data_IF_272701929344
#
_entry.id   IF_272701929344
#
_cell.length_a   1.000
_cell.length_b   1.000
_cell.length_c   1.000
_cell.angle_alpha   90.00
_cell.angle_beta   90.00
_cell.angle_gamma   90.00
#
_symmetry.space_group_name_H-M   'P 1'
#
loop_
_entity.id
_entity.type
_entity.pdbx_description
1 polymer ?
#
# COMPACT_ATOMS: atom_id res chain seq x y z
N UNK A 1 -19.69 29.85 -24.00
CA UNK A 1 -19.64 29.10 -23.54
C UNK A 1 -20.01 28.79 -22.31
N UNK A 2 -20.51 28.60 -21.35
CA UNK A 2 -20.36 28.43 -19.90
C UNK A 2 -19.74 27.31 -19.57
N UNK A 3 -18.40 26.89 -19.19
CA UNK A 3 -17.94 25.45 -19.02
C UNK A 3 -18.36 25.24 -17.48
N UNK A 4 -18.55 24.11 -17.13
CA UNK A 4 -19.20 23.36 -15.95
C UNK A 4 -18.16 24.00 -14.85
N UNK A 5 -18.53 24.73 -13.73
CA UNK A 5 -17.41 24.75 -13.10
C UNK A 5 -17.25 23.83 -11.81
N UNK A 6 -18.59 23.71 -11.79
CA UNK A 6 -18.93 21.94 -11.22
C UNK A 6 -18.34 20.41 -11.64
N UNK A 7 -18.16 19.59 -10.74
CA UNK A 7 -17.62 18.52 -11.25
C UNK A 7 -19.05 17.48 -11.94
N UNK A 8 -18.88 16.99 -12.62
CA UNK A 8 -20.05 15.75 -13.33
C UNK A 8 -20.48 15.08 -11.71
N UNK A 9 -19.35 14.80 -11.69
CA UNK A 9 -19.47 13.86 -10.14
C UNK A 9 -18.07 13.63 -9.10
N UNK A 10 -18.02 13.39 -7.82
CA UNK A 10 -16.70 13.54 -7.19
C UNK A 10 -16.66 12.12 -6.58
N UNK A 11 -15.21 11.17 -7.34
CA UNK A 11 -14.92 10.35 -6.61
C UNK A 11 -13.59 10.39 -5.86
N UNK A 12 -13.31 9.19 -5.19
CA UNK A 12 -12.47 8.63 -4.72
C UNK A 12 -11.90 7.47 -5.50
N UNK A 13 -10.15 7.63 -5.49
CA UNK A 13 -9.65 6.00 -5.79
C UNK A 13 -9.07 5.49 -4.44
N UNK A 14 -9.84 4.72 -3.69
CA UNK A 14 -9.89 3.72 -2.89
C UNK A 14 -8.98 2.63 -2.83
N UNK A 15 -7.80 2.95 -1.92
CA UNK A 15 -6.70 1.68 -2.06
C UNK A 15 -7.03 1.00 -0.93
N UNK A 16 -7.98 1.07 -0.21
CA UNK A 16 -8.00 0.38 1.04
C UNK A 16 -6.94 0.46 2.14
N UNK A 17 -6.88 1.35 2.14
CA UNK A 17 -5.16 1.46 3.48
C UNK A 17 -5.70 3.15 3.84
N UNK A 18 -5.08 3.25 5.22
CA UNK A 18 -5.10 4.65 5.98
C UNK A 18 -5.55 6.24 4.93
N UNK A 19 -4.83 6.47 4.41
CA UNK A 19 -4.96 8.17 3.76
C UNK A 19 -5.99 7.77 3.18
N UNK A 20 -6.84 6.51 2.45
CA UNK A 20 -8.01 6.40 2.03
C UNK A 20 -9.12 6.28 2.43
N UNK A 21 -9.04 5.33 3.49
CA UNK A 21 -10.15 5.15 4.59
C UNK A 21 -10.46 6.23 4.86
N UNK A 22 -9.56 7.44 5.41
CA UNK A 22 -9.29 8.59 6.26
C UNK A 22 -10.50 9.46 4.94
N UNK A 23 -10.08 9.52 3.79
CA UNK A 23 -10.88 10.53 3.14
C UNK A 23 -12.04 9.93 2.79
N UNK A 24 -12.63 8.97 2.90
CA UNK A 24 -13.87 7.96 3.06
C UNK A 24 -14.90 8.20 3.94
N UNK A 25 -14.29 8.20 5.36
CA UNK A 25 -14.46 8.75 6.86
C UNK A 25 -14.89 10.09 6.64
N UNK A 26 -13.70 10.65 6.55
CA UNK A 26 -14.13 12.22 6.47
C UNK A 26 -15.37 12.97 5.55
N UNK A 27 -15.47 12.29 4.23
CA UNK A 27 -16.49 12.81 3.18
C UNK A 27 -17.91 11.65 4.18
N UNK A 28 -17.89 10.41 4.45
CA UNK A 28 -19.11 10.06 5.17
C UNK A 28 -19.36 10.88 6.81
N UNK A 29 -18.70 11.02 7.04
CA UNK A 29 -19.02 12.48 8.38
C UNK A 29 -19.63 13.69 8.35
N UNK A 30 -19.58 14.14 6.96
CA UNK A 30 -19.84 15.44 6.78
C UNK A 30 -18.35 16.35 6.49
N UNK A 31 -17.09 15.89 7.32
CA UNK A 31 -16.10 17.04 7.34
C UNK A 31 -15.86 17.84 5.97
N UNK A 32 -15.80 16.81 5.16
CA UNK A 32 -15.38 17.04 3.78
C UNK A 32 -16.75 16.66 2.94
N UNK A 33 -16.62 17.23 1.79
CA UNK A 33 -17.62 17.51 0.53
C UNK A 33 -17.70 15.54 0.37
N UNK A 34 -19.72 15.76 0.03
CA UNK A 34 -20.07 14.28 0.14
C UNK A 34 -18.99 13.53 -1.73
N UNK A 35 -18.46 12.48 -1.34
CA UNK A 35 -18.26 11.56 -2.43
C UNK A 35 -19.40 10.61 -3.17
N UNK A 36 -19.39 10.76 -4.54
CA UNK A 36 -20.25 9.67 -5.11
C UNK A 36 -20.01 8.93 -5.02
N UNK A 37 -19.02 8.53 -5.48
CA UNK A 37 -18.19 6.67 -5.34
C UNK A 37 -16.99 6.43 -4.95
N UNK A 38 -16.96 5.50 -4.36
CA UNK A 38 -15.24 5.38 -3.99
C UNK A 38 -15.48 4.42 -5.18
N UNK A 39 -13.67 4.42 -5.74
CA UNK A 39 -13.41 3.20 -6.69
C UNK A 39 -12.46 2.50 -6.47
N UNK A 40 -12.44 1.19 -6.06
CA UNK A 40 -11.28 0.02 -5.68
C UNK A 40 -10.85 -0.58 -6.54
N UNK A 41 -9.70 -0.73 -7.12
CA UNK A 41 -9.11 -1.12 -8.39
C UNK A 41 -8.45 -2.43 -7.49
N UNK A 42 -8.99 -3.33 -7.62
CA UNK A 42 -8.79 -5.04 -7.32
C UNK A 42 -7.64 -5.61 -8.20
N UNK A 43 -6.53 -6.07 -7.64
CA UNK A 43 -5.78 -6.62 -8.44
C UNK A 43 -5.61 -8.12 -8.99
N UNK A 44 -6.54 -8.79 -7.94
CA UNK A 44 -7.18 -9.84 -7.87
C UNK A 44 -5.82 -10.82 -7.18
N UNK A 45 -4.88 -10.11 -6.37
CA UNK A 45 -4.12 -10.58 -5.43
C UNK A 45 -3.93 -9.84 -4.09
N UNK A 46 -4.80 -9.10 -3.55
CA UNK A 46 -4.77 -8.44 -2.71
C UNK A 46 -4.62 -9.17 -0.93
N UNK A 47 -3.61 -9.21 0.46
CA UNK A 47 -4.00 -9.27 1.25
C UNK A 47 -5.69 -9.78 1.59
N UNK A 48 -5.97 -10.98 2.13
CA UNK A 48 -6.93 -11.01 3.00
C UNK A 48 -7.71 -10.34 4.06
N UNK A 49 -6.32 -9.57 5.03
CA UNK A 49 -6.60 -8.41 5.85
C UNK A 49 -6.93 -7.32 5.20
N UNK A 50 -6.67 -6.84 3.58
CA UNK A 50 -7.23 -5.73 3.27
C UNK A 50 -8.48 -5.70 2.61
N UNK A 51 -9.22 -7.11 2.11
CA UNK A 51 -10.21 -7.46 1.70
C UNK A 51 -11.13 -7.55 3.02
N UNK A 52 -11.00 -8.61 3.89
CA UNK A 52 -11.65 -8.18 5.06
C UNK A 52 -12.07 -6.17 5.70
N UNK A 53 -10.74 -5.65 5.42
CA UNK A 53 -11.04 -4.24 5.99
C UNK A 53 -11.54 -3.53 5.02
N UNK A 54 -11.72 -3.46 3.14
CA UNK A 54 -12.55 -3.40 2.60
C UNK A 54 -14.00 -3.72 2.91
N UNK A 55 -14.94 -4.64 3.24
CA UNK A 55 -15.78 -5.20 3.63
C UNK A 55 -16.31 -4.71 4.74
N UNK A 56 -15.39 -4.34 5.52
CA UNK A 56 -15.66 -3.68 7.14
C UNK A 56 -15.84 -2.04 6.63
N UNK A 57 -15.26 -1.58 5.57
CA UNK A 57 -15.30 -0.16 5.32
C UNK A 57 -16.22 0.28 4.39
N UNK A 58 -16.95 -0.91 3.44
CA UNK A 58 -17.81 -0.79 3.01
C UNK A 58 -19.26 -1.24 4.00
N UNK A 59 -19.21 -1.91 5.27
CA UNK A 59 -20.50 -2.42 5.63
C UNK A 59 -20.45 -1.05 6.78
N UNK A 60 -19.43 -0.33 7.23
CA UNK A 60 -19.59 0.68 8.61
C UNK A 60 -19.15 2.52 8.03
N UNK A 61 -18.97 2.71 7.11
CA UNK A 61 -18.49 3.88 6.58
C UNK A 61 -19.45 4.00 5.12
N UNK A 62 -19.31 3.31 4.54
CA UNK A 62 -19.52 3.76 2.49
C UNK A 62 -21.32 3.18 2.33
N UNK A 63 -22.05 2.46 3.03
CA UNK A 63 -23.38 2.20 2.73
C UNK A 63 -24.41 3.11 4.29
N UNK A 64 -24.18 3.25 5.15
CA UNK A 64 -24.56 4.37 5.73
C UNK A 64 -24.52 6.08 5.02
N UNK A 65 -23.38 6.29 4.55
CA UNK A 65 -23.32 7.20 4.00
C UNK A 65 -23.81 7.51 2.69
N UNK A 66 -24.13 6.15 1.87
CA UNK A 66 -25.14 6.12 0.56
C UNK A 66 -23.51 6.70 0.26
N UNK A 67 -22.64 5.89 -0.33
CA UNK A 67 -21.22 6.02 -1.21
C UNK A 67 -21.21 4.53 -1.77
N UNK A 68 -21.37 4.70 -3.00
CA UNK A 68 -21.28 3.27 -3.04
C UNK A 68 -19.43 2.92 -3.74
N UNK A 69 -19.31 1.87 -3.01
CA UNK A 69 -17.83 1.38 -3.38
C UNK A 69 -17.82 0.45 -4.70
N UNK A 70 -17.55 0.74 -5.77
CA UNK A 70 -17.23 0.24 -7.14
C UNK A 70 -15.58 -0.58 -7.55
N UNK A 71 -16.07 -2.34 -7.06
CA UNK A 71 -14.86 -2.86 -7.54
C UNK A 71 -14.78 -2.73 -8.94
N UNK A 72 -13.62 -2.65 -9.80
CA UNK A 72 -13.09 -3.01 -10.91
C UNK A 72 -11.86 -3.66 -11.00
N UNK A 73 -11.22 -4.51 -11.77
CA UNK A 73 -10.71 -5.25 -12.17
C UNK A 73 -9.87 -5.29 -13.83
N UNK A 74 -9.04 -5.12 -13.70
CA UNK A 74 -8.10 -5.80 -15.48
C UNK A 74 -7.98 -7.33 -15.43
N UNK A 75 -7.93 -8.33 -14.41
CA UNK A 75 -7.58 -9.24 -13.77
C UNK A 75 -6.92 -9.86 -12.76
N UNK A 76 -6.05 -10.96 -12.94
CA UNK A 76 -5.10 -10.80 -11.82
C UNK A 76 -3.90 -11.26 -11.98
N UNK A 77 -3.37 -10.48 -11.49
CA UNK A 77 -1.73 -9.65 -11.14
C UNK A 77 -0.80 -11.14 -11.11
N UNK A 78 -1.01 -11.89 -10.33
CA UNK A 78 -0.16 -13.12 -9.84
C UNK A 78 -0.32 -13.99 -11.29
N UNK A 79 -1.55 -14.20 -11.45
CA UNK A 79 -1.65 -15.55 -12.81
C UNK A 79 -1.12 -14.59 -14.27
N UNK A 80 -1.22 -13.34 -14.22
CA UNK A 80 -1.11 -12.57 -15.62
C UNK A 80 0.74 -12.23 -15.45
N UNK A 81 1.42 -12.38 -14.39
CA UNK A 81 2.92 -12.65 -14.20
C UNK A 81 3.50 -13.77 -14.40
N UNK A 82 2.35 -15.12 -14.21
CA UNK A 82 3.03 -16.31 -14.98
C UNK A 82 2.66 -16.93 -15.90
N UNK A 83 1.78 -16.21 -16.44
CA UNK A 83 1.24 -16.26 -18.19
C UNK A 83 2.14 -16.48 -18.78
N UNK A 84 3.13 -17.16 -19.96
CA UNK A 84 4.04 -16.88 -20.98
C UNK A 84 3.43 -16.00 -22.04
N UNK A 85 2.05 -16.20 -22.32
CA UNK A 85 1.38 -15.20 -22.96
C UNK A 85 0.74 -13.59 -22.95
N UNK A 86 1.22 -13.45 -21.62
CA UNK A 86 0.93 -12.36 -21.25
C UNK A 86 2.24 -11.66 -21.44
N UNK A 87 2.25 -10.58 -21.56
CA UNK A 87 3.18 -9.57 -21.46
C UNK A 87 3.51 -9.71 -20.06
N UNK A 88 4.98 -9.78 -20.30
CA UNK A 88 5.87 -10.20 -19.06
C UNK A 88 6.03 -9.13 -17.94
N UNK A 89 6.09 -9.24 -17.05
CA UNK A 89 6.14 -8.52 -15.71
C UNK A 89 5.89 -6.86 -15.66
N UNK A 90 4.93 -6.94 -15.40
CA UNK A 90 4.17 -5.61 -15.22
C UNK A 90 4.69 -5.32 -13.83
N UNK A 91 4.82 -6.05 -12.82
CA UNK A 91 5.82 -6.11 -11.32
C UNK A 91 6.63 -5.72 -11.40
N UNK A 92 7.13 -4.96 -10.06
CA UNK A 92 8.93 -4.73 -10.54
C UNK A 92 9.24 -5.23 -9.93
N UNK A 93 9.88 -6.67 -9.83
CA UNK A 93 10.98 -7.79 -9.63
C UNK A 93 12.42 -7.10 -9.42
N UNK A 94 13.03 -8.04 -8.69
CA UNK A 94 14.41 -7.70 -8.71
C UNK A 94 15.05 -8.69 -9.23
N UNK A 95 16.28 -7.86 -10.33
CA UNK A 95 16.82 -8.97 -10.93
C UNK A 95 18.48 -9.14 -10.51
N UNK A 96 18.93 -10.43 -10.52
CA UNK A 96 20.26 -10.49 -10.49
C UNK A 96 20.62 -11.29 -11.94
N UNK A 97 21.30 -10.45 -12.54
CA UNK A 97 21.69 -10.30 -13.66
C UNK A 97 23.14 -11.42 -13.77
N UNK A 98 22.99 -12.30 -15.11
CA UNK A 98 24.12 -13.62 -15.34
C UNK A 98 25.57 -12.94 -14.78
N UNK A 99 25.97 -11.68 -15.06
CA UNK A 99 27.32 -11.24 -14.33
C UNK A 99 27.40 -10.95 -13.31
N UNK A 100 26.25 -11.27 -12.39
CA UNK A 100 25.83 -10.85 -10.95
C UNK A 100 25.15 -9.72 -10.74
N UNK A 101 25.46 -9.12 -11.36
CA UNK A 101 25.24 -6.95 -11.27
C UNK A 101 23.61 -7.08 -10.51
N UNK A 102 23.29 -6.28 -10.09
CA UNK A 102 21.85 -5.83 -9.33
C UNK A 102 21.08 -5.28 -10.33
N UNK A 103 19.82 -5.78 -10.83
CA UNK A 103 18.58 -4.78 -11.56
C UNK A 103 17.12 -5.19 -11.18
N UNK A 104 16.39 -4.21 -11.94
CA UNK A 104 14.97 -4.36 -11.64
C UNK A 104 14.13 -4.42 -12.85
N UNK A 105 12.99 -5.05 -12.69
CA UNK A 105 11.92 -4.59 -13.69
C UNK A 105 11.57 -3.15 -13.79
N UNK A 106 10.58 -2.74 -14.74
CA UNK A 106 9.93 -1.26 -14.26
C UNK A 106 8.25 -1.71 -14.06
N UNK A 107 8.17 -0.84 -13.06
CA UNK A 107 6.89 -0.48 -12.72
C UNK A 107 5.71 -0.55 -13.30
N UNK A 108 4.88 -1.37 -13.99
CA UNK A 108 3.46 -0.87 -14.88
C UNK A 108 2.52 -1.11 -13.96
N UNK A 109 2.48 -2.12 -13.08
CA UNK A 109 1.17 -2.65 -12.38
C UNK A 109 -0.01 -1.35 -11.71
N UNK A 110 1.06 -0.39 -11.52
CA UNK A 110 -0.25 0.88 -11.13
C UNK A 110 -1.27 1.24 -12.34
N UNK A 111 -0.32 0.93 -13.40
CA UNK A 111 -1.02 1.55 -14.57
C UNK A 111 -2.13 0.69 -15.54
N UNK A 112 -1.59 -0.40 -15.22
CA UNK A 112 -2.57 -1.90 -15.92
C UNK A 112 -3.76 -2.00 -15.22
N UNK A 113 -3.35 -2.33 -13.55
CA UNK A 113 -4.19 -3.13 -12.83
C UNK A 113 -4.85 -1.88 -11.65
N UNK A 114 -4.53 -0.52 -11.52
CA UNK A 114 -5.13 0.72 -10.86
C UNK A 114 -5.71 1.54 -11.34
N UNK A 115 -4.59 2.52 -12.65
CA UNK A 115 -5.08 3.21 -13.14
C UNK A 115 -5.83 3.05 -14.32
N UNK A 116 -6.25 2.27 -15.38
CA UNK A 116 -6.88 1.77 -16.78
C UNK A 116 -8.13 1.69 -16.31
N UNK A 117 -8.30 0.40 -15.16
CA UNK A 117 -9.23 -0.28 -14.91
C UNK A 117 -10.38 1.35 -13.99
N UNK A 118 -9.94 1.75 -13.58
CA UNK A 118 -10.66 3.21 -12.78
C UNK A 118 -10.84 4.24 -13.92
N UNK A 119 -10.24 4.70 -14.66
CA UNK A 119 -10.38 5.41 -15.82
C UNK A 119 -11.37 4.83 -16.70
N UNK A 120 -11.48 3.47 -16.95
CA UNK A 120 -12.91 2.70 -17.72
C UNK A 120 -14.03 3.01 -17.04
N UNK A 121 -13.85 3.14 -15.59
CA UNK A 121 -14.94 3.62 -15.01
C UNK A 121 -15.56 4.70 -14.66
N UNK A 122 -14.31 5.74 -14.46
CA UNK A 122 -14.90 7.00 -14.52
C UNK A 122 -15.78 7.55 -15.99
N UNK A 123 -14.64 6.89 -17.22
CA UNK A 123 -15.94 7.44 -18.12
C UNK A 123 -17.08 6.35 -18.46
N UNK A 124 -17.49 5.08 -17.73
CA UNK A 124 -18.96 4.49 -17.84
C UNK A 124 -19.56 5.64 -16.88
N UNK A 125 -19.28 6.27 -16.01
CA UNK A 125 -19.58 7.00 -14.92
C UNK A 125 -20.48 8.30 -16.08
N UNK A 126 -19.06 8.84 -16.37
CA UNK A 126 -19.65 9.60 -17.33
C UNK A 126 -20.56 9.77 -18.66
N UNK A 127 -20.82 8.88 -18.78
CA UNK A 127 -21.87 8.57 -19.95
C UNK A 127 -20.74 7.89 -21.71
N UNK A 128 -19.55 8.00 -21.06
CA UNK A 128 -18.46 8.09 -22.55
C UNK A 128 -17.39 6.89 -22.32
N UNK A 129 -17.86 6.40 -22.86
CA UNK A 129 -17.19 4.73 -22.53
C UNK A 129 -16.08 4.64 -24.07
N UNK A 130 -15.11 4.29 -23.97
CA UNK A 130 -13.96 4.38 -24.85
C UNK A 130 -13.90 3.60 -26.18
N UNK A 131 -14.33 4.04 -27.04
CA UNK A 131 -13.43 5.37 -27.77
C UNK A 131 -13.98 6.62 -27.63
N UNK A 132 -15.33 6.73 -27.44
CA UNK A 132 -16.31 8.15 -27.87
C UNK A 132 -15.75 8.92 -26.88
N UNK A 133 -15.47 10.23 -27.52
CA UNK A 133 -14.43 11.65 -26.70
C UNK A 133 -15.31 12.30 -25.68
N UNK A 134 -15.11 12.53 -24.69
CA UNK A 134 -15.42 13.14 -23.72
C UNK A 134 -15.74 14.65 -23.98
N UNK A 135 -17.01 15.28 -24.03
CA UNK A 135 -17.22 16.99 -24.31
C UNK A 135 -15.68 17.71 -23.39
N UNK A 136 -15.77 18.51 -23.99
CA UNK A 136 -14.72 20.03 -23.42
C UNK A 136 -15.82 19.97 -21.99
N UNK A 137 -14.91 20.52 -20.88
CA UNK A 137 -15.35 20.56 -19.64
C UNK A 137 -16.43 19.98 -19.04
N UNK A 138 -16.53 18.48 -19.46
CA UNK A 138 -17.05 17.29 -19.04
C UNK A 138 -15.80 16.69 -18.22
N UNK A 139 -15.78 16.77 -16.68
CA UNK A 139 -14.93 16.10 -15.97
C UNK A 139 -15.72 15.85 -14.86
N UNK A 140 -14.92 14.34 -13.67
CA UNK A 140 -15.03 14.15 -13.18
C UNK A 140 -13.84 15.06 -11.60
N UNK A 141 -14.04 15.04 -10.33
CA UNK A 141 -13.25 15.19 -9.39
C UNK A 141 -12.69 14.40 -8.72
N UNK A 142 -11.51 13.77 -9.03
CA UNK A 142 -10.93 12.57 -8.43
C UNK A 142 -9.77 12.80 -7.17
N UNK A 143 -10.37 12.62 -5.90
CA UNK A 143 -9.68 12.50 -4.53
C UNK A 143 -8.50 11.55 -4.37
N UNK A 144 -7.65 11.63 -4.08
CA UNK A 144 -6.34 10.80 -4.14
C UNK A 144 -5.92 11.00 -2.75
N UNK A 145 -5.68 9.51 -1.80
CA UNK A 145 -5.05 9.47 -0.60
C UNK A 145 -3.75 9.72 -0.69
N UNK A 146 -2.93 11.30 -1.19
CA UNK A 146 -1.56 11.60 -0.54
C UNK A 146 -1.98 12.45 0.50
N UNK A 147 -1.03 12.25 1.23
CA UNK A 147 -0.59 13.33 2.72
C UNK A 147 0.49 14.48 2.38
N UNK A 148 0.77 14.97 3.52
CA UNK A 148 1.37 16.55 3.14
C UNK A 148 3.08 15.52 3.30
N UNK A 149 3.34 14.27 4.26
CA UNK A 149 4.80 13.58 3.98
C UNK A 149 4.92 13.05 2.92
N UNK A 150 3.98 12.93 2.17
CA UNK A 150 3.97 12.41 0.35
C UNK A 150 3.64 13.35 -0.17
N UNK A 151 3.68 14.47 -0.24
CA UNK A 151 3.01 15.75 -1.35
C UNK A 151 3.68 15.49 -3.05
N UNK A 152 5.34 15.37 -2.79
CA UNK A 152 5.92 15.02 -3.81
C UNK A 152 5.42 14.31 -5.10
N UNK A 153 4.39 12.85 -4.64
CA UNK A 153 3.31 12.29 -5.07
C UNK A 153 2.12 12.94 -5.73
N UNK A 154 1.98 13.78 -5.30
CA UNK A 154 0.75 14.72 -6.53
C UNK A 154 0.52 15.19 -7.45
N UNK A 155 0.28 14.72 -8.60
CA UNK A 155 0.34 15.08 -9.92
C UNK A 155 -1.11 15.64 -10.37
N UNK A 156 -0.94 16.50 -11.29
CA UNK A 156 -2.16 16.53 -12.28
C UNK A 156 -2.69 15.14 -13.15
N UNK A 157 -3.98 15.34 -13.46
CA UNK A 157 -4.18 14.37 -13.96
C UNK A 157 -4.11 13.81 -15.50
N UNK A 158 -3.62 12.64 -16.17
CA UNK A 158 -2.93 13.06 -17.64
C UNK A 158 -4.26 13.33 -18.45
N UNK A 159 -5.38 13.49 -18.34
CA UNK A 159 -6.81 13.41 -19.18
C UNK A 159 -7.43 14.45 -18.63
N UNK A 160 -7.55 14.89 -19.69
CA UNK A 160 -9.14 15.94 -19.43
C UNK A 160 -10.15 16.05 -18.68
N UNK A 161 -10.69 14.96 -18.81
CA UNK A 161 -11.67 14.35 -17.97
C UNK A 161 -11.74 13.71 -16.33
N UNK A 162 -10.73 14.29 -15.80
CA UNK A 162 -10.56 13.97 -14.47
C UNK A 162 -9.54 15.28 -14.11
N UNK A 163 -9.90 15.73 -12.51
CA UNK A 163 -9.11 16.71 -11.87
C UNK A 163 -8.82 15.98 -11.05
N UNK A 164 -7.56 16.12 -10.06
CA UNK A 164 -6.80 15.09 -9.01
C UNK A 164 -7.22 16.34 -7.95
N UNK A 165 -7.85 15.85 -6.91
CA UNK A 165 -7.82 16.36 -5.95
C UNK A 165 -6.81 15.83 -4.68
N UNK A 166 -6.42 16.64 -3.47
CA UNK A 166 -5.64 16.37 -2.32
C UNK A 166 -6.26 17.06 -1.24
N UNK A 167 -7.31 16.28 -0.67
CA UNK A 167 -8.09 17.06 0.37
C UNK A 167 -7.55 16.66 1.86
N UNK A 168 -6.34 15.65 1.94
CA UNK A 168 -5.14 16.16 3.31
C UNK A 168 -4.17 16.78 2.93
N UNK A 169 -3.25 16.91 1.74
CA UNK A 169 -2.32 17.90 1.69
C UNK A 169 -3.19 19.51 1.91
N UNK A 170 -4.56 19.70 1.39
CA UNK A 170 -5.32 20.82 1.48
C UNK A 170 -5.57 20.99 3.22
N UNK A 171 -6.27 20.06 4.07
CA UNK A 171 -6.02 19.88 5.38
C UNK A 171 -4.82 20.19 6.14
N UNK A 172 -3.45 20.13 5.80
CA UNK A 172 -2.44 19.92 6.65
C UNK A 172 -1.94 18.73 7.50
N UNK A 173 -2.77 17.04 6.72
CA UNK A 173 -2.89 16.34 7.26
C UNK A 173 -1.38 15.19 6.77
N UNK A 174 -0.54 14.82 7.85
CA UNK A 174 0.44 14.00 7.55
C UNK A 174 -0.08 12.31 7.68
N UNK A 175 0.40 11.39 7.47
CA UNK A 175 -0.12 10.03 7.86
C UNK A 175 -0.28 9.72 8.73
N UNK A 176 0.56 10.06 10.00
CA UNK A 176 0.69 9.39 11.11
C UNK A 176 -1.17 10.46 11.51
N UNK A 177 -1.22 11.36 11.40
CA UNK A 177 -2.96 12.38 11.39
C UNK A 177 -3.52 11.45 11.46
N UNK A 178 -3.57 10.58 10.15
CA UNK A 178 -4.86 10.05 9.13
C UNK A 178 -4.96 8.58 10.18
N UNK A 179 -3.58 8.22 10.96
CA UNK A 179 -3.82 6.70 11.74
C UNK A 179 -4.31 7.08 13.43
N UNK A 180 -4.40 8.17 13.83
CA UNK A 180 -4.58 9.26 14.73
C UNK A 180 -6.36 9.16 14.90
N UNK A 181 -6.38 9.90 13.37
CA UNK A 181 -8.11 9.91 13.26
C UNK A 181 -8.65 8.75 12.86
N UNK A 182 -8.62 7.88 12.09
CA UNK A 182 -8.72 6.54 12.29
C UNK A 182 -8.74 5.83 13.27
N UNK A 183 -7.95 5.63 14.34
CA UNK A 183 -8.07 4.89 15.46
C UNK A 183 -8.81 5.63 16.56
N UNK A 184 -9.34 7.54 16.53
CA UNK A 184 -10.07 8.10 17.45
C UNK A 184 -11.62 7.56 17.11
N UNK A 185 -11.93 6.96 15.50
CA UNK A 185 -12.92 6.54 15.16
C UNK A 185 -12.99 4.71 14.73
N UNK A 186 -12.50 4.31 15.78
CA UNK A 186 -12.11 2.57 15.92
C UNK A 186 -11.65 1.92 14.40
N UNK A 187 -10.84 2.52 14.16
CA UNK A 187 -10.30 1.71 12.93
C UNK A 187 -8.72 1.79 13.24
N UNK A 188 -8.12 1.26 14.46
CA UNK A 188 -7.06 1.33 14.56
C UNK A 188 -5.62 0.05 14.19
N UNK A 189 -6.59 -0.94 13.29
CA UNK A 189 -6.34 -2.07 12.64
C UNK A 189 -5.93 -1.61 11.01
N UNK A 190 -6.29 -0.21 10.69
CA UNK A 190 -6.31 -0.23 9.21
C UNK A 190 -4.89 -0.94 8.87
N UNK A 191 -5.05 -1.76 7.31
CA UNK A 191 -3.53 -1.75 6.84
C UNK A 191 -3.36 -1.17 6.09
N UNK A 192 -2.03 -1.74 5.38
CA UNK A 192 -1.42 -0.87 4.59
C UNK A 192 -1.61 -1.04 3.12
N UNK A 193 -2.29 -0.96 2.34
CA UNK A 193 -2.43 -1.27 1.00
C UNK A 193 -1.41 -1.20 -0.05
N UNK A 194 -1.07 -3.20 -0.17
CA UNK A 194 -0.20 -3.21 -0.92
C UNK A 194 -0.79 -4.52 -1.52
N UNK A 195 -0.41 -5.38 -2.93
CA UNK A 195 -0.67 -6.90 -3.39
C UNK A 195 0.19 -7.26 -2.41
N UNK A 196 -0.38 -8.54 -2.58
CA UNK A 196 0.14 -9.67 -1.99
C UNK A 196 1.87 -10.29 -1.98
N UNK A 197 2.41 -10.20 -3.33
CA UNK A 197 3.73 -10.14 -3.73
C UNK A 197 3.96 -8.76 -4.34
N UNK A 198 3.75 -8.07 -3.67
CA UNK A 198 4.48 -6.91 -3.76
C UNK A 198 5.88 -6.70 -3.80
N UNK A 199 6.93 -6.42 -4.61
CA UNK A 199 8.49 -6.28 -4.34
C UNK A 199 8.78 -5.26 -3.07
N UNK A 200 7.74 -3.92 -3.26
CA UNK A 200 8.23 -3.28 -2.60
C UNK A 200 7.91 -3.47 -0.79
N UNK A 201 7.22 -4.59 -0.47
CA UNK A 201 7.67 -5.49 0.72
C UNK A 201 8.65 -4.72 1.91
N UNK A 202 8.85 -4.25 2.97
CA UNK A 202 9.71 -4.39 3.88
C UNK A 202 10.15 -5.76 4.80
N UNK A 203 11.12 -6.01 5.11
CA UNK A 203 11.01 -7.09 5.87
C UNK A 203 9.93 -7.35 6.96
N UNK A 204 9.38 -6.29 7.97
CA UNK A 204 8.70 -6.25 8.45
C UNK A 204 7.10 -6.93 8.02
N UNK A 205 6.84 -6.42 6.66
CA UNK A 205 5.66 -6.80 5.72
C UNK A 205 5.93 -8.55 5.18
N UNK A 206 7.15 -8.64 5.16
CA UNK A 206 7.39 -10.29 5.12
C UNK A 206 6.88 -11.10 6.69
N UNK A 207 7.41 -10.22 7.41
CA UNK A 207 6.99 -11.42 8.74
C UNK A 207 5.56 -11.47 8.74
N UNK A 208 4.96 -10.64 9.03
CA UNK A 208 3.62 -10.12 9.17
C UNK A 208 2.77 -11.32 8.39
N UNK A 209 3.01 -11.26 6.81
CA UNK A 209 2.39 -12.58 6.08
C UNK A 209 2.70 -13.47 6.82
N UNK A 210 4.25 -13.93 6.99
CA UNK A 210 5.06 -15.34 7.30
C UNK A 210 4.28 -15.63 8.60
N UNK A 211 4.04 -14.59 9.46
CA UNK A 211 3.62 -15.18 11.01
C UNK A 211 2.31 -15.21 11.26
N UNK A 212 0.98 -14.18 10.05
CA UNK A 212 -0.04 -13.91 10.79
C UNK A 212 -0.91 -14.98 9.35
N UNK A 213 -0.29 -15.55 8.09
CA UNK A 213 -0.98 -16.19 7.67
C UNK A 213 0.10 -17.46 6.43
N UNK A 214 0.09 -18.96 7.05
CA UNK A 214 0.75 -19.70 6.51
C UNK A 214 -0.07 -19.78 5.57
N UNK A 215 -0.42 -19.55 4.62
CA UNK A 215 -1.47 -20.47 3.45
C UNK A 215 -0.79 -18.84 2.59
N UNK A 216 -0.97 -17.18 2.77
CA UNK A 216 -0.37 -16.29 2.26
C UNK A 216 1.07 -16.38 1.69
N UNK A 217 1.68 -16.83 3.11
CA UNK A 217 2.91 -16.99 2.63
C UNK A 217 3.48 -18.15 1.60
N UNK A 218 2.61 -18.73 2.00
CA UNK A 218 2.95 -20.00 0.93
C UNK A 218 2.84 -20.16 -0.50
N UNK A 219 1.88 -18.96 -0.82
CA UNK A 219 1.53 -18.49 -1.70
C UNK A 219 2.48 -18.11 -2.66
N UNK A 220 3.13 -16.97 -1.74
CA UNK A 220 3.83 -16.04 -2.12
C UNK A 220 5.22 -16.47 -2.68
N UNK A 221 5.81 -17.32 -1.63
CA UNK A 221 7.06 -17.92 -1.55
C UNK A 221 6.86 -18.69 -2.91
N UNK A 222 5.60 -19.60 -3.69
CA UNK A 222 5.75 -20.05 -4.58
C UNK A 222 5.26 -19.54 -6.30
N UNK A 223 4.85 -18.53 -5.61
CA UNK A 223 5.04 -17.34 -6.81
C UNK A 223 6.70 -16.69 -7.31
N UNK A 224 7.33 -16.65 -5.73
CA UNK A 224 8.74 -16.49 -6.00
C UNK A 224 9.96 -17.52 -6.41
N UNK A 225 9.10 -18.94 -6.66
CA UNK A 225 10.03 -19.83 -7.06
C UNK A 225 9.23 -19.74 -8.90
N UNK A 226 8.03 -19.94 -9.20
CA UNK A 226 7.89 -19.76 -10.22
C UNK A 226 8.36 -18.80 -11.12
N UNK A 227 8.62 -17.31 -10.84
CA UNK A 227 9.10 -16.54 -11.46
C UNK A 227 10.77 -16.35 -12.16
N UNK A 228 11.08 -17.03 -11.23
CA UNK A 228 12.42 -17.72 -11.75
C UNK A 228 12.78 -18.39 -12.60
N UNK A 229 12.11 -19.55 -13.06
CA UNK A 229 12.19 -20.85 -14.05
C UNK A 229 11.61 -20.42 -15.45
N UNK A 230 11.58 -19.15 -15.61
CA UNK A 230 11.75 -18.55 -17.10
C UNK A 230 10.59 -18.14 -18.33
N UNK A 231 9.45 -17.89 -17.21
CA UNK A 231 8.32 -17.77 -17.60
C UNK A 231 8.24 -16.01 -17.97
N UNK A 232 9.57 -15.84 -17.38
CA UNK A 232 10.61 -14.61 -17.81
C UNK A 232 10.31 -13.43 -18.76
N UNK A 233 9.65 -13.55 -19.77
CA UNK A 233 9.72 -12.57 -20.70
C UNK A 233 10.09 -11.21 -21.14
N UNK A 234 11.28 -10.47 -20.61
CA UNK A 234 11.41 -9.30 -20.37
C UNK A 234 10.69 -8.59 -21.28
N UNK A 235 9.86 -8.69 -22.72
CA UNK A 235 9.42 -8.07 -23.34
C UNK A 235 8.26 -8.65 -24.72
N UNK A 236 7.88 -7.77 -25.12
CA UNK A 236 6.64 -8.74 -25.79
C UNK A 236 7.01 -9.40 -27.37
N UNK A 237 8.38 -9.63 -27.67
CA UNK A 237 9.27 -9.95 -28.55
C UNK A 237 9.96 -11.13 -27.85
N UNK A 238 9.14 -11.24 -26.57
CA UNK A 238 10.00 -13.37 -25.95
C UNK A 238 11.43 -13.22 -25.50
N UNK A 239 12.21 -12.04 -25.59
CA UNK A 239 13.57 -11.74 -25.19
C UNK A 239 13.46 -12.56 -23.50
N UNK A 240 13.93 -13.83 -23.35
CA UNK A 240 13.89 -14.15 -21.99
C UNK A 240 14.92 -13.46 -20.87
N UNK A 241 14.50 -12.93 -19.86
CA UNK A 241 15.54 -12.36 -18.57
C UNK A 241 16.52 -12.40 -19.08
N UNK A 242 17.24 -11.24 -18.90
CA UNK A 242 19.02 -12.02 -18.68
C UNK A 242 19.35 -12.28 -17.46
N UNK A 243 18.57 -13.00 -16.26
CA UNK A 243 18.72 -12.87 -14.98
C UNK A 243 17.81 -13.70 -14.35
N UNK A 244 17.64 -13.87 -12.45
CA UNK A 244 17.02 -14.57 -12.00
C UNK A 244 16.30 -13.40 -11.67
N UNK A 245 14.76 -13.39 -11.42
CA UNK A 245 13.79 -12.61 -10.81
C UNK A 245 13.57 -12.76 -9.17
N UNK A 246 13.47 -12.23 -8.26
CA UNK A 246 13.32 -12.45 -7.10
C UNK A 246 12.41 -11.17 -6.23
N UNK A 247 10.98 -11.35 -5.59
CA UNK A 247 10.49 -10.48 -5.25
C UNK A 247 11.06 -9.62 -3.50
N UNK A 248 12.24 -10.28 -3.47
CA UNK A 248 12.97 -9.82 -2.19
C UNK A 248 14.16 -8.70 -2.60
N UNK A 249 14.33 -7.62 -2.14
CA UNK A 249 15.38 -6.90 -2.50
C UNK A 249 16.83 -7.39 -2.56
N UNK A 250 17.13 -8.60 -1.69
CA UNK A 250 18.34 -9.07 -1.78
C UNK A 250 18.50 -10.40 -2.81
N UNK A 251 17.79 -10.31 -3.38
CA UNK A 251 18.00 -11.00 -4.70
C UNK A 251 18.31 -12.44 -4.49
N UNK A 252 17.16 -13.02 -2.74
CA UNK A 252 17.56 -14.63 -2.47
C UNK A 252 15.97 -14.80 -2.47
N UNK A 253 15.71 -16.22 -2.57
CA UNK A 253 14.34 -17.16 -2.39
C UNK A 253 13.79 -16.06 -1.63
N UNK A 254 12.56 -15.94 -1.76
CA UNK A 254 11.66 -15.20 -0.38
C UNK A 254 11.64 -16.14 1.16
N UNK A 255 11.90 -17.14 0.63
CA UNK A 255 11.83 -18.33 2.10
C UNK A 255 12.90 -18.25 2.56
N UNK A 256 14.45 -17.96 2.04
CA UNK A 256 15.64 -17.94 2.00
C UNK A 256 16.35 -16.19 3.01
N UNK A 257 15.43 -15.22 2.07
CA UNK A 257 15.41 -13.86 2.44
C UNK A 257 15.78 -13.69 3.57
N UNK A 258 16.84 -12.73 4.02
CA UNK A 258 17.00 -12.17 5.70
C UNK A 258 15.92 -11.14 5.97
N UNK A 259 14.61 -11.73 5.96
CA UNK A 259 13.53 -10.97 6.94
C UNK A 259 13.41 -10.96 8.03
N UNK A 260 14.15 -11.52 8.60
CA UNK A 260 14.50 -11.36 10.52
C UNK A 260 15.19 -10.58 10.89
N UNK A 261 16.14 -10.00 9.80
CA UNK A 261 16.72 -8.65 9.97
C UNK A 261 16.08 -7.22 10.30
N UNK A 262 16.12 -6.96 11.70
CA UNK A 262 15.43 -5.64 12.04
C UNK A 262 15.85 -4.64 11.55
N UNK A 263 15.37 -3.76 11.20
CA UNK A 263 15.75 -2.06 11.01
C UNK A 263 16.41 -1.49 12.70
N UNK A 264 17.00 -0.06 12.72
CA UNK A 264 17.43 0.04 13.69
C UNK A 264 16.06 1.12 14.30
N UNK A 265 15.08 1.35 13.61
CA UNK A 265 13.85 2.05 14.09
C UNK A 265 13.60 0.71 14.81
N UNK A 266 13.51 -0.54 13.96
CA UNK A 266 12.40 -1.50 14.79
C UNK A 266 13.27 -2.39 16.30
N UNK A 267 14.70 -1.97 15.80
CA UNK A 267 15.48 -2.07 17.30
C UNK A 267 15.43 -1.06 18.51
N UNK A 268 15.35 0.28 17.92
CA UNK A 268 15.24 1.24 18.96
C UNK A 268 14.16 1.41 19.36
N UNK A 269 12.53 0.96 18.98
CA UNK A 269 10.95 0.39 19.20
C UNK A 269 11.40 -0.50 20.49
N UNK A 270 11.75 -1.26 20.06
CA UNK A 270 12.17 -2.70 20.91
C UNK A 270 12.44 -2.14 21.92
N UNK A 271 13.72 -1.53 22.59
CA UNK A 271 14.84 -0.78 23.46
C UNK A 271 13.90 0.03 24.29
N UNK A 272 12.85 1.35 23.84
CA UNK A 272 11.95 1.82 24.41
C UNK A 272 10.97 0.93 25.18
N UNK A 273 10.69 -0.51 24.82
CA UNK A 273 9.47 -1.29 25.62
C UNK A 273 10.24 -2.07 26.82
N UNK A 274 11.48 -2.13 27.09
CA UNK A 274 12.01 -2.96 28.03
C UNK A 274 12.13 -1.98 29.22
N UNK A 275 11.98 -2.69 30.53
CA UNK A 275 10.99 -1.89 31.51
C UNK A 275 12.38 -1.35 32.29
N UNK A 276 12.61 0.25 32.49
CA UNK A 276 13.64 0.23 33.37
C UNK A 276 14.68 -0.61 34.07
N UNK A 277 13.76 -1.62 34.84
CA UNK A 277 14.88 -2.26 35.49
C UNK A 277 16.07 -3.09 35.15
N UNK A 278 15.78 -2.91 33.59
CA UNK A 278 17.43 -2.96 32.49
C UNK A 278 18.53 -2.74 32.70
N UNK A 279 18.27 -1.29 32.74
CA UNK A 279 19.02 -0.10 32.71
C UNK A 279 19.81 -0.26 34.28
N UNK A 280 19.09 -0.25 35.27
CA UNK A 280 19.77 -0.80 36.66
C UNK A 280 20.68 -2.10 36.64
N UNK A 281 20.14 -2.70 35.76
CA UNK A 281 21.13 -4.34 35.85
C UNK A 281 21.84 -4.27 35.00
N UNK A 282 22.44 -3.60 33.93
CA UNK A 282 23.41 -3.23 32.91
C UNK A 282 24.13 -2.34 33.48
N UNK A 283 23.36 -0.96 34.19
CA UNK A 283 24.47 0.05 34.19
C UNK A 283 24.83 0.09 36.17
N UNK A 284 24.30 -0.89 36.52
CA UNK A 284 24.44 -1.21 38.22
C UNK A 284 23.55 -0.22 38.41
N UNK A 285 23.13 0.04 40.08
CA UNK A 285 22.50 0.96 40.79
C UNK A 285 23.16 2.43 40.74
N UNK A 286 22.43 3.33 40.31
CA UNK A 286 22.78 4.88 40.68
C UNK A 286 24.41 5.24 41.58
N UNK A 287 24.16 4.43 42.78
CA UNK A 287 24.38 5.00 44.12
C UNK A 287 25.76 3.56 43.64
N UNK A 288 26.61 3.81 43.44
CA UNK A 288 28.22 3.52 43.53
C UNK A 288 28.78 2.90 44.63
N UNK A 289 29.46 2.00 45.21
CA UNK A 289 30.09 1.15 46.39
C UNK A 289 31.20 2.44 46.27
N UNK A 290 31.34 3.24 46.97
CA UNK A 290 32.35 4.08 47.99
C UNK A 290 33.36 3.88 48.85
N UNK A 291 34.84 3.77 48.52
CA UNK A 291 35.45 3.51 49.89
C UNK A 291 34.81 4.01 51.55
N UNK A 292 34.35 5.14 51.26
CA UNK A 292 33.66 5.61 52.34
C UNK A 292 31.84 5.25 52.63
N UNK A 293 31.43 4.90 51.95
CA UNK A 293 29.73 4.86 52.22
C UNK A 293 29.75 3.59 51.83
N UNK A 294 29.09 2.11 52.20
CA UNK A 294 28.47 1.21 51.40
C UNK A 294 27.00 1.30 51.43
N UNK A 295 26.35 0.72 50.95
CA UNK A 295 24.91 0.52 49.85
C UNK A 295 23.80 0.69 51.16
N UNK A 296 22.48 1.78 51.30
CA UNK A 296 21.98 1.88 51.81
C UNK A 296 20.91 1.18 50.92
N UNK A 297 20.87 0.02 50.77
CA UNK A 297 19.38 -0.06 49.97
C UNK A 297 18.02 -0.18 51.03
N UNK A 298 17.00 -0.49 50.61
CA UNK A 298 15.95 -0.50 51.01
C UNK A 298 15.81 -1.56 51.82
N UNK A 299 15.58 -2.16 53.21
CA UNK A 299 15.11 -2.37 54.24
C UNK A 299 14.70 -3.95 53.34
N UNK A 300 15.13 -5.31 54.01
CA UNK A 300 14.46 -6.37 53.19
C UNK A 300 13.82 -7.21 54.47
N UNK A 301 12.35 -6.73 54.26
CA UNK A 301 11.42 -7.06 54.71
C UNK A 301 11.23 -8.67 54.82
#
# INVERSE_FOLDING_TARGET
MSYATEPASRILSLGAGVQSTTLLLLSAIGELPKLDYAIFADTGWEPAAVYRHLDEVERRIARPANIPILRVSSGNIRADALDPGHRFASMPLYILNKDGSPGMTRRQCTGEYKIKPIKREVRRILGYPHPVRVPRGVYIEQWIGISTDEFHRAKDSDVKYARHSFPLIDLGLSRQDCLNLLADHGWESTPKSACLGCPFHGNSQWRQIRDGSPEEWADVVEFDAAIRAGNARANSEGRPLLGQAYLHRSRRPLAEAPIDRLSRAELAALQEQLPLAEEELENGPADGCSPFSCRSGEAVA
#
